data_IF_265983664583
#
_entry.id   IF_265983664583
#
_cell.length_a   1.000
_cell.length_b   1.000
_cell.length_c   1.000
_cell.angle_alpha   90.00
_cell.angle_beta   90.00
_cell.angle_gamma   90.00
#
_symmetry.space_group_name_H-M   'P 1'
#
loop_
_entity.id
_entity.type
_entity.pdbx_description
1 polymer ?
#
# COMPACT_ATOMS: atom_id res chain seq x y z
N UNK A 1 43.30 -39.60 20.33
CA UNK A 1 43.47 -39.06 22.02
C UNK A 1 44.49 -38.02 22.14
N UNK A 2 43.62 -36.84 22.48
CA UNK A 2 44.03 -35.33 22.92
C UNK A 2 43.44 -34.92 23.91
N UNK A 3 44.12 -34.55 25.68
CA UNK A 3 43.80 -33.65 25.91
C UNK A 3 43.86 -32.36 25.54
N UNK A 4 43.11 -31.15 26.16
CA UNK A 4 43.22 -30.18 26.84
C UNK A 4 42.19 -29.53 27.57
N UNK A 5 42.59 -28.31 28.27
CA UNK A 5 42.05 -27.67 29.52
C UNK A 5 40.50 -26.72 28.69
N UNK A 6 39.91 -26.81 30.16
CA UNK A 6 38.59 -25.94 30.53
C UNK A 6 39.54 -24.61 31.17
N UNK A 7 39.69 -23.78 30.29
CA UNK A 7 39.78 -22.16 30.91
C UNK A 7 39.38 -21.39 29.68
N UNK A 8 38.24 -20.51 30.29
CA UNK A 8 37.56 -19.08 29.41
C UNK A 8 36.52 -19.08 29.45
N UNK A 9 35.74 -19.23 30.37
CA UNK A 9 34.29 -18.62 30.49
C UNK A 9 34.75 -17.29 31.58
N UNK A 10 33.79 -16.04 30.74
CA UNK A 10 33.49 -15.10 31.88
C UNK A 10 34.36 -14.05 31.62
N UNK A 11 35.02 -13.59 30.03
CA UNK A 11 35.38 -12.47 30.26
C UNK A 11 35.29 -11.76 28.10
N UNK A 12 34.08 -11.83 27.81
CA UNK A 12 33.64 -11.92 26.57
C UNK A 12 32.29 -10.85 26.76
N UNK A 13 31.44 -10.51 27.74
CA UNK A 13 30.48 -10.20 27.97
C UNK A 13 30.32 -8.70 28.70
N UNK A 14 31.23 -7.66 28.22
CA UNK A 14 31.16 -6.63 28.48
C UNK A 14 32.37 -5.44 27.65
N UNK A 15 31.68 -5.78 25.81
CA UNK A 15 32.66 -4.79 25.15
C UNK A 15 31.88 -4.75 23.58
N UNK A 16 30.08 -3.89 24.10
CA UNK A 16 29.51 -4.07 22.81
C UNK A 16 28.68 -2.94 23.11
N UNK A 17 28.84 -2.01 24.07
CA UNK A 17 28.22 -0.83 24.62
C UNK A 17 29.38 0.38 24.64
N UNK A 18 29.74 0.81 23.45
CA UNK A 18 30.79 1.83 23.36
C UNK A 18 30.81 2.59 22.11
N UNK A 19 30.20 2.28 21.00
CA UNK A 19 29.95 3.42 19.80
C UNK A 19 28.56 3.92 20.14
N UNK A 20 28.29 4.50 20.75
CA UNK A 20 27.59 6.02 20.53
C UNK A 20 27.86 6.96 22.01
N UNK A 21 28.10 8.30 21.56
CA UNK A 21 28.36 9.35 21.94
C UNK A 21 30.32 9.98 21.34
N UNK A 22 29.70 9.96 20.02
CA UNK A 22 30.20 11.54 19.57
C UNK A 22 29.48 11.95 18.43
N UNK A 23 28.29 12.58 18.35
CA UNK A 23 28.30 14.30 18.41
C UNK A 23 27.62 14.86 19.31
N UNK A 24 27.66 15.36 20.33
CA UNK A 24 27.34 16.69 21.46
C UNK A 24 28.26 17.46 21.23
N UNK A 25 28.49 18.40 20.60
CA UNK A 25 30.14 19.48 20.93
C UNK A 25 29.67 20.58 20.36
N UNK A 26 28.34 21.42 20.66
CA UNK A 26 28.24 22.71 19.93
C UNK A 26 27.50 23.27 21.67
N UNK A 27 28.39 23.65 22.59
CA UNK A 27 27.17 24.46 23.52
C UNK A 27 28.72 24.76 24.51
N UNK A 28 29.09 26.43 24.16
CA UNK A 28 29.70 27.14 25.38
C UNK A 28 29.55 28.34 24.23
N UNK A 29 29.36 29.40 24.63
CA UNK A 29 28.89 30.49 26.05
C UNK A 29 27.33 31.61 25.24
N UNK A 30 26.71 32.08 26.14
CA UNK A 30 26.85 33.24 27.11
C UNK A 30 25.54 32.88 28.56
N UNK A 31 26.77 33.10 28.86
CA UNK A 31 26.65 33.48 30.57
C UNK A 31 24.85 34.30 31.28
N UNK A 32 24.54 33.25 32.37
CA UNK A 32 23.43 33.88 33.36
C UNK A 32 23.65 35.64 32.89
N UNK A 33 22.32 36.22 33.07
CA UNK A 33 21.90 36.75 33.94
C UNK A 33 20.37 37.02 34.51
N UNK A 34 19.64 36.48 35.58
CA UNK A 34 18.62 36.94 35.96
C UNK A 34 17.22 36.27 35.53
N UNK A 35 16.51 35.55 36.40
CA UNK A 35 15.27 34.94 36.65
C UNK A 35 14.68 36.23 36.38
N UNK A 36 13.06 35.94 35.59
CA UNK A 36 11.93 35.98 36.02
C UNK A 36 10.89 36.04 34.94
N UNK A 37 9.99 35.16 34.93
CA UNK A 37 8.67 35.31 34.00
C UNK A 37 8.71 34.10 32.92
N UNK A 38 8.04 33.00 33.16
CA UNK A 38 6.67 32.77 32.68
C UNK A 38 6.22 33.32 31.67
N UNK A 39 5.76 31.67 30.36
CA UNK A 39 5.07 31.93 29.91
C UNK A 39 5.04 32.89 27.99
N UNK A 40 5.00 31.59 26.97
CA UNK A 40 4.96 32.33 26.22
C UNK A 40 6.30 32.59 25.24
N UNK A 41 6.76 31.47 24.45
CA UNK A 41 7.17 31.54 23.11
C UNK A 41 7.51 30.01 22.57
N UNK A 42 6.59 29.57 21.96
CA UNK A 42 6.63 28.57 20.88
C UNK A 42 6.88 29.12 19.53
N UNK A 43 8.20 29.63 19.08
CA UNK A 43 8.71 30.35 17.75
C UNK A 43 8.38 29.14 16.79
N UNK A 44 7.58 30.59 16.27
CA UNK A 44 7.20 29.90 14.84
C UNK A 44 7.97 29.57 14.03
N UNK A 45 8.62 28.57 13.23
CA UNK A 45 9.25 27.84 12.32
C UNK A 45 8.27 28.85 11.00
N UNK A 46 9.31 29.93 10.29
CA UNK A 46 8.40 30.30 9.59
C UNK A 46 8.36 30.07 8.18
N UNK A 47 6.80 30.21 7.64
CA UNK A 47 6.48 29.04 6.18
C UNK A 47 7.35 29.03 5.36
N UNK A 48 8.07 29.76 5.17
CA UNK A 48 9.17 29.76 3.94
C UNK A 48 10.13 28.88 4.32
N UNK A 49 10.84 28.59 5.33
CA UNK A 49 11.97 27.35 6.03
C UNK A 49 11.47 25.98 5.18
N UNK A 50 9.73 25.63 6.10
CA UNK A 50 8.90 24.51 5.49
C UNK A 50 9.02 24.18 3.85
N UNK A 51 8.86 25.26 2.90
CA UNK A 51 8.39 25.10 1.58
C UNK A 51 9.69 24.64 1.06
N UNK A 52 11.14 25.13 1.59
CA UNK A 52 12.36 25.33 0.95
C UNK A 52 12.78 23.45 1.40
N UNK A 53 12.57 23.01 2.31
CA UNK A 53 12.77 21.57 2.77
C UNK A 53 12.17 20.90 2.14
N UNK A 54 11.12 20.75 2.08
CA UNK A 54 10.11 20.31 1.01
C UNK A 54 10.23 20.42 -0.28
N UNK A 55 10.51 20.95 -1.18
CA UNK A 55 10.98 21.06 -2.19
C UNK A 55 12.55 20.32 -2.56
N UNK A 56 13.47 20.82 -1.31
CA UNK A 56 14.72 19.83 -1.54
C UNK A 56 14.34 18.14 -1.27
N UNK A 57 13.48 18.00 -0.46
CA UNK A 57 13.27 16.45 -0.04
C UNK A 57 12.42 15.45 -1.44
N UNK A 58 11.91 16.34 -2.12
CA UNK A 58 11.51 15.90 -3.13
C UNK A 58 12.51 15.72 -4.72
N UNK A 59 13.45 16.96 -4.30
CA UNK A 59 14.79 16.59 -5.83
C UNK A 59 15.63 15.35 -5.27
N UNK A 60 15.49 14.94 -4.26
CA UNK A 60 16.28 13.32 -3.71
C UNK A 60 15.85 12.40 -2.46
N UNK A 61 15.16 11.63 -2.98
CA UNK A 61 14.03 10.88 -2.36
C UNK A 61 14.64 9.77 -1.83
N UNK A 62 15.28 9.65 -0.06
CA UNK A 62 15.25 8.71 0.60
C UNK A 62 13.95 8.54 1.13
N UNK A 63 13.19 7.07 0.80
CA UNK A 63 12.12 6.49 1.69
C UNK A 63 12.32 6.86 3.37
N UNK A 64 13.47 6.88 3.42
CA UNK A 64 13.44 6.71 4.84
C UNK A 64 13.47 8.31 5.61
N UNK A 65 13.65 9.04 5.07
CA UNK A 65 13.78 10.40 5.75
C UNK A 65 12.65 11.39 5.50
N UNK A 66 11.68 10.94 4.10
CA UNK A 66 10.56 11.38 4.09
C UNK A 66 9.37 11.05 5.07
N UNK A 67 9.58 9.70 5.99
CA UNK A 67 8.97 9.34 6.73
C UNK A 67 8.70 9.83 8.35
N UNK A 68 10.08 10.32 8.59
CA UNK A 68 10.34 10.75 9.67
C UNK A 68 10.25 12.48 10.15
N UNK A 69 9.93 12.98 9.05
CA UNK A 69 9.92 14.43 9.01
C UNK A 69 8.19 15.03 9.02
N UNK A 70 7.27 13.99 8.14
CA UNK A 70 5.46 14.20 7.69
C UNK A 70 5.23 13.48 9.34
N UNK A 71 5.24 12.68 10.14
CA UNK A 71 4.90 12.36 11.27
C UNK A 71 5.13 13.04 12.48
N UNK A 72 5.66 14.03 12.21
CA UNK A 72 5.44 15.69 12.91
C UNK A 72 4.77 16.60 12.77
N UNK A 73 4.16 16.15 11.74
CA UNK A 73 3.24 17.87 11.49
C UNK A 73 1.80 17.66 11.89
N UNK A 74 1.60 18.55 12.71
CA UNK A 74 0.21 18.39 13.84
C UNK A 74 -1.34 19.07 12.41
N UNK A 75 -1.97 18.78 12.79
CA UNK A 75 -3.26 18.47 11.73
C UNK A 75 -3.82 19.87 10.81
N UNK A 76 -3.51 20.76 11.71
CA UNK A 76 -3.21 21.88 11.33
C UNK A 76 -1.99 22.53 10.06
N UNK A 77 -1.33 21.64 10.33
CA UNK A 77 0.00 22.23 9.25
C UNK A 77 -0.82 21.66 7.73
N UNK A 78 -1.05 20.42 7.72
CA UNK A 78 -1.43 19.46 7.22
C UNK A 78 -2.55 19.85 6.11
N UNK A 79 -3.70 20.95 6.80
CA UNK A 79 -4.85 21.69 6.09
C UNK A 79 -4.52 22.43 4.98
N UNK A 80 -3.37 23.08 5.53
CA UNK A 80 -2.99 23.94 4.82
C UNK A 80 -1.49 24.14 3.53
N UNK A 81 -1.18 23.15 3.86
CA UNK A 81 -0.56 22.30 2.67
C UNK A 81 -1.42 21.81 1.47
N UNK A 82 -1.41 22.30 0.72
CA UNK A 82 -2.60 22.37 -0.44
C UNK A 82 -2.52 20.91 -1.23
N UNK A 83 -3.55 20.73 -2.25
CA UNK A 83 -3.91 20.11 -3.05
C UNK A 83 -2.18 18.84 -3.40
N UNK A 84 -1.67 19.12 -4.07
CA UNK A 84 -0.29 18.91 -4.70
C UNK A 84 0.42 17.69 -3.20
N UNK A 85 0.88 18.66 -2.16
CA UNK A 85 1.09 17.45 -0.60
C UNK A 85 0.19 16.29 -0.42
N UNK A 86 -0.88 16.99 -0.25
CA UNK A 86 -1.95 15.26 -0.22
C UNK A 86 -2.02 14.33 -1.35
N UNK A 87 -1.99 14.49 -2.70
CA UNK A 87 -1.67 13.86 -3.75
C UNK A 87 -0.72 13.05 -3.57
N UNK A 88 0.59 13.86 -3.15
CA UNK A 88 1.83 13.21 -3.00
C UNK A 88 2.16 12.07 -1.76
N UNK A 89 0.86 12.65 -0.89
CA UNK A 89 1.17 11.63 0.42
C UNK A 89 0.44 10.51 0.14
N UNK A 90 -0.78 10.85 -0.77
CA UNK A 90 -1.44 9.71 -1.10
C UNK A 90 -1.32 8.06 -2.18
N UNK A 91 -0.22 9.31 -2.64
CA UNK A 91 0.73 8.41 -3.83
C UNK A 91 2.05 7.40 -3.09
N UNK A 92 2.47 8.36 -2.00
CA UNK A 92 3.41 7.88 -0.57
C UNK A 92 2.94 6.93 -0.10
N UNK A 93 1.42 6.66 0.01
CA UNK A 93 1.02 5.50 0.65
C UNK A 93 0.42 4.24 -0.53
N UNK A 94 0.21 4.21 -1.01
CA UNK A 94 -0.01 3.02 -1.87
C UNK A 94 0.85 2.03 -2.10
N UNK A 95 -0.24 0.64 -1.54
CA UNK A 95 0.37 -0.47 -1.03
C UNK A 95 1.19 -0.82 -2.43
N UNK A 96 1.93 -1.74 -2.74
CA UNK A 96 3.02 -2.23 -3.59
C UNK A 96 2.86 -4.11 -3.34
N UNK A 97 2.51 -4.56 -4.11
CA UNK A 97 2.90 -5.97 -3.96
C UNK A 97 3.28 -6.54 -5.20
N UNK A 98 4.12 -7.95 -5.02
CA UNK A 98 4.25 -8.58 -6.25
C UNK A 98 3.52 -9.77 -6.74
N UNK A 99 2.80 -9.82 -7.81
CA UNK A 99 2.04 -11.13 -8.13
C UNK A 99 3.12 -12.07 -8.94
N UNK A 100 2.78 -13.30 -9.02
CA UNK A 100 3.58 -14.44 -9.84
C UNK A 100 2.06 -14.33 -10.60
N UNK A 101 3.00 -14.66 -12.34
CA UNK A 101 1.53 -15.48 -12.84
C UNK A 101 0.97 -16.68 -13.04
N UNK A 102 -0.14 -16.89 -12.83
CA UNK A 102 -0.50 -18.39 -12.74
C UNK A 102 -1.50 -18.64 -13.83
N UNK A 103 -1.30 -20.05 -13.82
CA UNK A 103 -2.64 -20.21 -14.52
C UNK A 103 -3.85 -21.01 -13.25
N UNK A 104 -4.76 -19.85 -13.46
CA UNK A 104 -5.67 -20.47 -12.99
C UNK A 104 -7.37 -20.89 -13.77
N UNK A 105 -8.28 -21.42 -12.84
CA UNK A 105 -9.61 -22.29 -13.96
C UNK A 105 -11.04 -21.30 -13.01
N UNK A 106 -11.71 -20.90 -14.15
CA UNK A 106 -13.13 -20.61 -13.45
C UNK A 106 -14.09 -21.78 -13.06
N UNK A 107 -15.13 -21.34 -13.06
CA UNK A 107 -16.34 -22.51 -12.18
C UNK A 107 -16.77 -23.22 -13.95
N UNK A 108 -16.76 -22.58 -14.48
CA UNK A 108 -17.11 -23.10 -15.89
C UNK A 108 -15.81 -24.55 -16.48
N UNK A 109 -14.38 -24.04 -15.70
CA UNK A 109 -13.86 -25.28 -15.86
C UNK A 109 -12.48 -24.17 -17.30
N UNK A 110 -12.84 -22.85 -17.31
CA UNK A 110 -12.09 -22.05 -18.82
C UNK A 110 -10.87 -21.57 -18.10
N UNK A 111 -9.91 -22.11 -18.38
CA UNK A 111 -8.41 -21.47 -17.83
C UNK A 111 -8.12 -20.10 -18.18
N UNK A 112 -7.67 -19.59 -17.53
CA UNK A 112 -6.90 -18.04 -17.92
C UNK A 112 -5.86 -17.11 -16.75
N UNK A 113 -5.13 -16.67 -17.11
CA UNK A 113 -3.84 -16.16 -16.53
C UNK A 113 -3.60 -15.23 -15.33
N UNK A 114 -3.74 -15.00 -13.85
CA UNK A 114 -3.88 -13.90 -12.86
C UNK A 114 -2.40 -14.25 -12.65
N UNK A 115 -2.45 -13.50 -11.23
CA UNK A 115 -1.61 -13.81 -9.95
C UNK A 115 -2.19 -13.67 -8.59
N UNK A 116 -1.95 -14.69 -7.67
CA UNK A 116 -2.89 -14.75 -6.54
C UNK A 116 -2.50 -13.93 -5.43
N UNK A 117 -2.93 -12.97 -4.54
CA UNK A 117 -2.87 -11.92 -3.71
C UNK A 117 -2.78 -12.40 -2.73
N UNK A 118 -2.52 -12.23 -1.69
CA UNK A 118 -2.23 -13.16 -0.46
C UNK A 118 -3.47 -12.17 0.24
N UNK A 119 -4.59 -12.58 1.37
CA UNK A 119 -5.20 -12.17 1.96
C UNK A 119 -5.18 -10.86 3.00
N UNK A 120 -3.56 -10.80 3.23
CA UNK A 120 -3.18 -10.04 4.73
C UNK A 120 -2.45 -8.46 3.71
N UNK A 121 -2.89 -8.53 2.39
CA UNK A 121 -2.34 -7.37 1.50
C UNK A 121 -3.58 -6.71 1.76
N UNK A 122 -4.52 -7.45 1.87
CA UNK A 122 -6.22 -7.05 1.61
C UNK A 122 -6.96 -6.27 2.91
N UNK A 123 -6.33 -7.04 4.14
CA UNK A 123 -6.98 -6.33 5.82
C UNK A 123 -7.52 -5.23 5.66
N UNK A 124 -6.69 -4.72 5.41
CA UNK A 124 -7.09 -3.00 5.12
C UNK A 124 -8.36 -3.03 4.49
N UNK A 125 -8.43 -3.25 3.26
CA UNK A 125 -9.23 -2.83 2.43
C UNK A 125 -10.63 -3.88 2.65
N UNK A 126 -10.63 -5.50 3.49
CA UNK A 126 -11.70 -6.14 3.55
C UNK A 126 -11.91 -5.32 5.29
N UNK A 127 -11.34 -4.84 5.95
CA UNK A 127 -12.03 -3.86 6.77
C UNK A 127 -12.72 -2.68 7.16
N UNK A 128 -12.55 -2.29 5.53
CA UNK A 128 -13.24 -1.33 5.21
C UNK A 128 -14.53 -1.64 4.66
N UNK A 129 -14.87 -2.54 3.44
CA UNK A 129 -15.55 -3.18 3.13
C UNK A 129 -16.96 -3.66 4.23
N UNK A 130 -15.91 -4.06 5.35
CA UNK A 130 -16.89 -4.61 6.32
C UNK A 130 -17.35 -3.59 7.09
N UNK A 131 -16.69 -2.53 7.57
CA UNK A 131 -17.31 -1.33 8.03
C UNK A 131 -18.93 -0.64 7.10
N UNK A 132 -18.86 -0.77 6.02
CA UNK A 132 -19.57 -0.18 5.13
C UNK A 132 -20.70 -1.23 4.83
N UNK A 133 -20.75 -2.72 4.57
CA UNK A 133 -21.51 -3.75 4.42
C UNK A 133 -22.19 -3.99 5.74
N UNK A 134 -21.75 -3.80 7.03
CA UNK A 134 -22.01 -4.88 7.99
C UNK A 134 -22.28 -5.86 7.80
N UNK A 135 -23.74 -6.25 8.83
CA UNK A 135 -23.91 -7.83 8.81
C UNK A 135 -24.10 -8.65 7.26
N UNK A 136 -24.32 -7.69 6.17
CA UNK A 136 -24.17 -7.95 5.03
C UNK A 136 -22.34 -8.38 4.56
N UNK A 137 -21.72 -8.00 4.99
CA UNK A 137 -20.15 -8.48 4.61
C UNK A 137 -19.95 -10.43 4.35
N UNK A 138 -20.81 -10.69 5.35
CA UNK A 138 -20.07 -12.16 5.21
C UNK A 138 -21.10 -12.75 3.68
N UNK A 139 -22.50 -12.37 3.65
CA UNK A 139 -22.50 -12.80 2.20
C UNK A 139 -22.23 -12.26 0.70
N UNK A 140 -21.66 -10.81 1.05
CA UNK A 140 -20.92 -10.61 -0.69
C UNK A 140 -19.53 -11.46 -0.42
N UNK A 141 -18.80 -11.76 0.87
CA UNK A 141 -17.90 -12.65 0.66
C UNK A 141 -18.05 -13.80 0.19
N UNK A 142 -18.99 -14.41 0.46
CA UNK A 142 -19.74 -15.87 0.17
C UNK A 142 -19.43 -16.47 -1.16
N UNK A 143 -20.18 -14.90 -1.89
CA UNK A 143 -20.17 -15.34 -3.42
C UNK A 143 -19.18 -14.90 -4.32
N UNK A 144 -18.21 -14.18 -3.62
CA UNK A 144 -17.15 -13.87 -4.22
C UNK A 144 -15.96 -15.35 -3.91
N UNK A 145 -16.14 -15.71 -2.62
CA UNK A 145 -15.46 -17.03 -2.25
C UNK A 145 -15.94 -18.38 -3.31
N UNK A 146 -17.00 -18.73 -3.52
CA UNK A 146 -17.48 -19.30 -4.31
C UNK A 146 -17.20 -19.54 -5.83
N UNK A 147 -17.26 -18.42 -6.09
CA UNK A 147 -16.77 -17.88 -7.45
C UNK A 147 -15.24 -17.94 -7.98
N UNK A 148 -14.49 -17.61 -6.79
CA UNK A 148 -13.36 -17.32 -6.95
C UNK A 148 -12.10 -18.57 -6.38
N UNK A 149 -13.08 -19.77 -5.77
CA UNK A 149 -12.36 -20.92 -5.19
C UNK A 149 -11.62 -20.39 -3.77
N UNK A 150 -12.52 -19.98 -2.94
CA UNK A 150 -11.70 -19.16 -1.99
C UNK A 150 -10.37 -18.65 -1.97
N UNK A 151 -10.49 -17.98 -3.14
CA UNK A 151 -8.73 -16.88 -2.97
C UNK A 151 -8.98 -15.56 -3.58
N UNK A 152 -7.93 -15.10 -3.26
CA UNK A 152 -8.33 -13.47 -3.87
C UNK A 152 -7.01 -13.70 -5.21
N UNK A 153 -7.31 -13.18 -6.47
CA UNK A 153 -6.82 -13.03 -7.28
C UNK A 153 -6.81 -11.88 -8.47
N UNK A 154 -5.82 -11.13 -8.87
CA UNK A 154 -6.06 -10.49 -10.03
C UNK A 154 -6.28 -11.13 -11.24
N UNK A 155 -7.69 -11.09 -12.18
CA UNK A 155 -6.64 -11.09 -13.76
C UNK A 155 -5.99 -10.48 -14.31
N UNK A 156 -5.07 -11.12 -15.25
CA UNK A 156 -4.44 -10.34 -16.39
C UNK A 156 -5.16 -10.27 -17.22
N UNK A 157 -5.41 -12.00 -17.83
CA UNK A 157 -5.60 -12.33 -19.15
C UNK A 157 -7.64 -13.62 -18.49
N UNK A 158 -8.47 -12.62 -19.30
CA UNK A 158 -9.58 -12.97 -18.89
C UNK A 158 -9.87 -14.90 -19.54
N UNK A 159 -10.85 -15.95 -19.31
CA UNK A 159 -10.72 -17.37 -20.05
C UNK A 159 -10.94 -17.26 -21.42
N UNK A 160 -11.77 -15.75 -21.70
CA UNK A 160 -11.96 -15.69 -23.36
C UNK A 160 -10.72 -14.92 -24.61
N UNK A 161 -10.53 -14.15 -23.67
CA UNK A 161 -8.73 -13.59 -24.05
C UNK A 161 -7.52 -14.77 -24.26
N UNK A 162 -7.90 -15.92 -22.99
CA UNK A 162 -6.84 -16.76 -22.88
C UNK A 162 -6.95 -18.17 -23.98
N UNK A 163 -8.70 -18.20 -24.44
CA UNK A 163 -8.74 -19.33 -25.24
C UNK A 163 -7.96 -19.00 -27.00
N UNK A 164 -8.26 -17.61 -27.00
CA UNK A 164 -7.73 -16.98 -28.77
C UNK A 164 -6.46 -16.72 -28.51
N UNK A 165 -5.63 -16.59 -27.44
CA UNK A 165 -3.94 -16.83 -27.67
C UNK A 165 -3.46 -17.19 -28.46
N UNK A 166 -2.58 -17.44 -29.38
CA UNK A 166 -1.67 -18.02 -29.93
C UNK A 166 -0.35 -18.00 -29.72
N UNK A 167 0.07 -16.67 -28.62
CA UNK A 167 1.25 -16.74 -27.86
C UNK A 167 1.74 -17.46 -26.62
N UNK A 168 2.83 -17.71 -26.40
CA UNK A 168 3.10 -18.62 -25.22
C UNK A 168 2.90 -17.55 -23.75
N UNK A 169 2.30 -18.26 -23.06
CA UNK A 169 2.76 -17.21 -21.71
C UNK A 169 3.73 -17.66 -20.67
N UNK A 170 4.48 -16.26 -20.25
CA UNK A 170 5.52 -16.84 -19.55
C UNK A 170 4.99 -16.99 -18.08
N UNK A 171 4.53 -17.89 -17.78
CA UNK A 171 3.86 -18.25 -16.49
C UNK A 171 5.13 -17.88 -15.94
N UNK A 172 5.29 -17.84 -13.90
CA UNK A 172 6.25 -17.56 -13.36
C UNK A 172 6.68 -16.08 -12.92
N UNK A 173 6.38 -15.73 -14.10
CA UNK A 173 6.98 -13.82 -14.20
C UNK A 173 5.81 -12.94 -13.18
N UNK A 174 6.98 -12.44 -12.51
CA UNK A 174 6.69 -11.32 -11.31
C UNK A 174 6.41 -10.36 -11.69
N UNK A 175 4.90 -9.75 -11.23
CA UNK A 175 4.45 -8.35 -12.26
C UNK A 175 4.27 -7.61 -10.35
N UNK A 176 4.90 -6.43 -10.57
CA UNK A 176 4.49 -5.26 -9.63
C UNK A 176 3.06 -5.02 -9.26
N UNK A 177 2.26 -4.85 -8.37
CA UNK A 177 1.26 -4.18 -8.73
C UNK A 177 0.81 -3.34 -7.47
N UNK A 178 0.33 -1.69 -7.74
CA UNK A 178 0.36 -0.77 -6.96
C UNK A 178 -1.56 -0.85 -6.40
N UNK A 179 -1.87 -1.15 -5.24
CA UNK A 179 -3.47 -1.41 -4.42
C UNK A 179 -3.66 0.24 -4.18
N UNK A 180 -4.73 0.43 -5.17
CA UNK A 180 -4.73 2.00 -4.99
C UNK A 180 -6.23 2.66 -4.18
N UNK A 181 -6.67 1.76 -3.81
CA UNK A 181 -7.80 1.81 -2.98
C UNK A 181 -9.24 0.40 -3.07
N UNK A 182 -10.01 0.96 -1.44
CA UNK A 182 -11.60 0.20 -2.26
C UNK A 182 -12.28 0.89 -3.29
N UNK A 183 -12.41 0.15 -4.27
CA UNK A 183 -13.78 0.75 -4.77
C UNK A 183 -15.27 -0.20 -4.66
N UNK A 184 -16.09 0.56 -5.27
CA UNK A 184 -17.09 -0.45 -5.68
C UNK A 184 -17.96 0.47 -7.16
N UNK A 185 -18.60 -0.74 -7.71
CA UNK A 185 -19.51 -0.54 -8.54
C UNK A 185 -21.14 -1.25 -8.45
N UNK A 186 -21.88 -0.22 -8.98
CA UNK A 186 -24.11 -1.11 -8.29
C UNK A 186 -24.17 -0.91 -9.89
N UNK A 187 -24.69 -1.18 -10.42
CA UNK A 187 -25.40 -1.62 -11.38
C UNK A 187 -26.64 -2.35 -11.17
N UNK A 188 -28.09 -1.76 -11.70
CA UNK A 188 -29.57 -2.08 -11.29
C UNK A 188 -29.02 -2.49 -10.08
N UNK A 189 -29.53 -3.79 -9.43
CA UNK A 189 -29.67 -4.50 -8.16
C UNK A 189 -28.13 -5.62 -7.85
N UNK A 190 -27.12 -5.38 -8.73
CA UNK A 190 -25.85 -5.91 -8.34
C UNK A 190 -24.68 -5.08 -7.68
N UNK A 191 -23.87 -5.27 -6.63
CA UNK A 191 -23.37 -4.25 -6.37
C UNK A 191 -21.78 -5.25 -5.76
N UNK A 192 -20.95 -4.17 -6.23
CA UNK A 192 -19.39 -5.42 -6.68
C UNK A 192 -18.28 -4.49 -5.52
N UNK A 193 -17.95 -4.69 -5.10
CA UNK A 193 -16.27 -4.34 -4.15
C UNK A 193 -15.08 -4.83 -4.48
N UNK A 194 -14.25 -3.94 -4.48
CA UNK A 194 -12.70 -4.49 -5.56
C UNK A 194 -11.67 -3.48 -4.82
N UNK A 195 -10.73 -4.20 -5.08
CA UNK A 195 -9.54 -2.67 -4.77
C UNK A 195 -9.11 -2.71 -6.29
N UNK A 196 -8.66 -1.74 -6.59
CA UNK A 196 -8.39 -0.81 -7.77
C UNK A 196 -6.84 -1.16 -7.84
N UNK A 197 -6.46 -2.03 -8.72
CA UNK A 197 -4.95 -2.35 -8.91
C UNK A 197 -4.45 -1.49 -10.14
N UNK A 198 -3.20 -1.54 -10.26
CA UNK A 198 -2.47 -0.53 -11.59
C UNK A 198 -1.07 -1.37 -11.07
N UNK A 199 -0.95 -1.62 -12.83
CA UNK A 199 0.66 -1.90 -12.83
C UNK A 199 0.86 -1.75 -14.51
N UNK A 200 1.87 -1.13 -14.27
CA UNK A 200 2.80 -0.69 -16.18
C UNK A 200 2.71 -1.94 -16.37
N UNK A 201 3.77 -2.75 -15.59
CA UNK A 201 4.31 -4.18 -16.20
C UNK A 201 2.91 -5.14 -16.54
N UNK A 202 2.21 -5.11 -15.85
CA UNK A 202 1.00 -5.99 -16.71
C UNK A 202 0.20 -5.03 -17.94
N UNK A 203 0.34 -3.90 -18.04
CA UNK A 203 -0.09 -3.24 -19.08
C UNK A 203 0.67 -3.51 -19.89
N UNK A 204 1.66 -3.52 -20.32
CA UNK A 204 2.96 -3.63 -20.70
C UNK A 204 2.93 -5.26 -21.49
N UNK A 205 2.75 -6.14 -20.88
CA UNK A 205 2.65 -7.48 -20.81
C UNK A 205 0.98 -7.65 -21.74
N UNK A 206 0.56 -7.45 -21.30
CA UNK A 206 -0.90 -7.12 -22.42
C UNK A 206 -0.52 -6.72 -23.69
N UNK A 207 0.10 -5.63 -23.67
CA UNK A 207 0.68 -5.03 -25.23
C UNK A 207 1.42 -6.20 -25.79
N UNK A 208 2.20 -6.47 -25.65
CA UNK A 208 3.16 -7.47 -25.88
C UNK A 208 2.60 -8.65 -26.39
N UNK A 209 1.25 -9.04 -26.11
CA UNK A 209 0.32 -9.91 -26.95
C UNK A 209 -0.90 -9.46 -27.51
N UNK A 210 -0.76 -8.03 -27.73
CA UNK A 210 -1.77 -7.66 -28.63
C UNK A 210 -3.19 -7.84 -27.61
N UNK A 211 -3.82 -7.73 -26.57
CA UNK A 211 -4.66 -7.64 -25.96
C UNK A 211 -4.86 -6.25 -25.98
N UNK A 212 -6.42 -5.87 -25.38
CA UNK A 212 -7.07 -4.43 -25.33
C UNK A 212 -6.72 -3.82 -23.74
N UNK A 213 -6.42 -2.94 -23.50
CA UNK A 213 -6.40 -1.91 -22.52
C UNK A 213 -7.33 -2.92 -21.63
N UNK A 214 -7.28 -2.56 -19.97
CA UNK A 214 -8.47 -2.99 -19.12
C UNK A 214 -7.93 -2.48 -17.83
N UNK A 215 -9.02 -2.40 -16.80
CA UNK A 215 -8.95 -2.17 -15.56
C UNK A 215 -8.78 -3.09 -14.93
N UNK A 216 -7.53 -3.25 -14.12
CA UNK A 216 -7.02 -4.21 -13.06
C UNK A 216 -7.51 -3.88 -11.62
N UNK A 217 -8.01 -4.87 -11.19
CA UNK A 217 -8.43 -4.91 -9.72
C UNK A 217 -8.72 -6.86 -9.21
N UNK A 218 -8.81 -6.67 -7.88
CA UNK A 218 -8.85 -7.52 -7.12
C UNK A 218 -10.34 -7.65 -6.62
N UNK A 219 -11.10 -8.69 -6.71
CA UNK A 219 -12.51 -8.15 -6.49
C UNK A 219 -12.79 -9.16 -4.62
N UNK A 220 -13.26 -8.14 -3.98
CA UNK A 220 -13.41 -8.26 -2.77
C UNK A 220 -14.87 -9.12 -2.29
N UNK A 221 -15.65 -9.04 -2.56
CA UNK A 221 -17.27 -9.16 -2.71
C UNK A 221 -17.84 -8.74 -3.47
N UNK A 222 -19.04 -9.62 -3.84
CA UNK A 222 -20.02 -9.34 -4.48
C UNK A 222 -21.30 -9.46 -4.18
N UNK A 223 -23.05 -9.24 -4.35
CA UNK A 223 -24.40 -9.81 -4.84
C UNK A 223 -24.85 -9.35 -5.74
N UNK A 224 -25.95 -9.65 -5.80
CA UNK A 224 -25.52 -11.12 -5.91
C UNK A 224 -24.78 -11.77 -7.35
N UNK A 225 -24.63 -10.98 -7.92
CA UNK A 225 -23.36 -11.97 -9.04
C UNK A 225 -22.11 -10.33 -9.58
N UNK A 226 -21.08 -10.70 -9.50
CA UNK A 226 -20.49 -9.58 -10.16
C UNK A 226 -20.85 -8.93 -10.99
N UNK A 227 -20.00 -7.61 -11.02
CA UNK A 227 -20.72 -6.41 -12.34
C UNK A 227 -19.59 -6.65 -13.51
N UNK A 228 -20.09 -6.88 -14.73
CA UNK A 228 -19.21 -6.73 -15.96
C UNK A 228 -19.23 -6.17 -17.04
N UNK A 229 -18.80 -5.58 -17.56
CA UNK A 229 -18.59 -4.37 -18.44
C UNK A 229 -18.69 -2.91 -18.45
N UNK A 230 -18.71 -3.02 -17.22
CA UNK A 230 -18.30 -1.53 -16.67
C UNK A 230 -16.80 -1.25 -16.11
N UNK A 231 -16.50 0.44 -15.92
CA UNK A 231 -15.25 0.48 -15.55
C UNK A 231 -15.00 0.07 -14.38
N UNK A 232 -14.23 -0.26 -13.84
CA UNK A 232 -13.50 -0.67 -12.45
C UNK A 232 -12.43 -0.47 -12.31
N UNK A 233 -11.73 1.13 -12.72
CA UNK A 233 -10.52 1.57 -12.55
C UNK A 233 -10.46 2.86 -11.34
N UNK A 234 -9.90 4.04 -11.31
CA UNK A 234 -9.46 4.73 -10.20
C UNK A 234 -10.78 5.68 -10.25
N UNK A 235 -11.85 5.67 -10.69
CA UNK A 235 -12.85 6.64 -10.78
C UNK A 235 -14.24 6.53 -9.93
N UNK A 236 -14.24 4.83 -9.54
CA UNK A 236 -14.67 3.87 -9.30
C UNK A 236 -14.37 3.78 -7.71
N UNK A 237 -13.30 4.30 -6.99
CA UNK A 237 -12.69 4.55 -5.73
C UNK A 237 -14.14 4.94 -4.69
N UNK A 238 -14.15 4.57 -3.61
CA UNK A 238 -14.67 5.00 -2.50
C UNK A 238 -13.69 6.23 -1.96
N UNK A 239 -14.55 7.32 -1.62
CA UNK A 239 -13.79 8.74 -0.75
C UNK A 239 -13.13 7.74 0.09
N UNK A 240 -11.86 8.31 1.17
CA UNK A 240 -11.24 7.57 2.26
C UNK A 240 -12.17 9.14 3.05
N UNK A 241 -13.43 7.76 3.83
CA UNK A 241 -14.21 8.31 5.51
C UNK A 241 -12.77 8.52 6.41
N UNK A 242 -12.41 9.46 6.49
CA UNK A 242 -11.56 9.40 7.96
C UNK A 242 -12.79 8.66 9.19
N UNK A 243 -12.04 7.32 9.66
CA UNK A 243 -12.86 6.84 10.41
C UNK A 243 -12.14 7.23 11.98
N UNK A 244 -12.74 8.41 12.54
CA UNK A 244 -12.71 9.28 13.60
C UNK A 244 -12.65 7.73 14.79
N UNK A 245 -11.40 7.21 15.13
CA UNK A 245 -12.25 6.49 16.23
C UNK A 245 -13.01 7.25 17.60
N UNK A 246 -14.14 7.06 17.81
CA UNK A 246 -14.33 7.62 19.55
C UNK A 246 -13.57 7.31 20.84
#
# INVERSE_FOLDING_TARGET
MQKINNITSFKAILCTIALFWQTSLFAHTITEHAMENTEHKIEQIQLTELDAVVKEAVKKPTVKSIQIELVKLTDKQLTELGEVVKEAVKEATVKSIQIELVKLTDNSGLSYIGGKVNAADLDVYLFQMKQILGDDFTLYRQYQSKRDHHTFHMTLINPYEYQNLCKRIAIGTKLSVSLRGLARVSVDHKTAYFVVAQSAQAKSYRQSLVLTAKDFHITLGFYPNDVYGVNKGIETLIPTVRITTK
#
